data_IF_696078588822
#
_entry.id   IF_696078588822
#
_cell.length_a   1.000
_cell.length_b   1.000
_cell.length_c   1.000
_cell.angle_alpha   90.00
_cell.angle_beta   90.00
_cell.angle_gamma   90.00
#
_symmetry.space_group_name_H-M   'P 1'
#
loop_
_entity.id
_entity.type
_entity.pdbx_description
1 polymer ?
#
# COMPACT_ATOMS: atom_id res chain seq x y z
N UNK A 1 1.92 -16.40 36.09
CA UNK A 1 3.45 -16.64 35.70
C UNK A 1 3.40 -17.61 34.80
N UNK A 2 3.28 -18.57 35.73
CA UNK A 2 3.87 -20.38 35.29
C UNK A 2 2.02 -21.11 34.72
N UNK A 3 1.18 -20.16 34.59
CA UNK A 3 -0.41 -20.94 34.12
C UNK A 3 -0.54 -19.90 32.80
N UNK A 4 0.84 -18.92 32.15
CA UNK A 4 0.51 -18.34 30.78
C UNK A 4 1.45 -18.90 30.03
N UNK A 5 2.51 -19.24 30.59
CA UNK A 5 3.50 -19.94 29.94
C UNK A 5 3.66 -20.98 29.68
N UNK A 6 3.47 -21.78 30.26
CA UNK A 6 3.20 -23.39 30.19
C UNK A 6 4.50 -24.55 30.21
N UNK A 7 5.78 -23.53 30.61
CA UNK A 7 7.43 -24.00 29.89
C UNK A 7 8.11 -23.60 28.80
N UNK A 8 7.25 -22.86 27.93
CA UNK A 8 7.52 -22.81 26.52
C UNK A 8 8.47 -21.02 26.96
N UNK A 9 9.49 -21.46 26.27
CA UNK A 9 10.71 -20.64 26.13
C UNK A 9 11.00 -19.36 25.54
N UNK A 10 10.10 -19.49 24.14
CA UNK A 10 10.04 -19.03 23.15
C UNK A 10 8.44 -18.01 23.67
N UNK A 11 7.69 -18.05 24.20
CA UNK A 11 6.31 -16.94 24.59
C UNK A 11 7.03 -16.50 25.84
N UNK A 12 8.48 -16.51 26.60
CA UNK A 12 8.64 -16.16 27.46
C UNK A 12 9.89 -15.03 26.68
N UNK A 13 10.53 -15.37 25.61
CA UNK A 13 10.93 -14.35 25.11
C UNK A 13 9.86 -13.15 24.41
N UNK A 14 9.12 -13.31 23.63
CA UNK A 14 8.21 -13.03 23.00
C UNK A 14 7.53 -11.83 24.11
N UNK A 15 7.02 -12.29 25.56
CA UNK A 15 6.61 -11.42 26.31
C UNK A 15 7.81 -10.04 27.20
N UNK A 16 8.77 -10.86 26.54
CA UNK A 16 10.03 -10.10 27.16
C UNK A 16 10.22 -8.64 26.09
N UNK A 17 9.95 -9.22 24.51
CA UNK A 17 9.96 -8.30 23.25
C UNK A 17 9.13 -7.12 23.73
N UNK A 18 7.92 -7.25 24.10
CA UNK A 18 6.44 -7.08 24.44
C UNK A 18 6.36 -5.82 25.76
N UNK A 19 7.68 -5.72 26.71
CA UNK A 19 7.54 -5.24 27.67
C UNK A 19 7.33 -3.90 27.80
N UNK A 20 8.10 -3.02 26.80
CA UNK A 20 7.02 -1.69 26.60
C UNK A 20 5.62 -1.51 26.07
N UNK A 21 5.00 -2.29 25.99
CA UNK A 21 3.44 -2.31 25.42
C UNK A 21 2.34 -3.43 26.46
N UNK A 22 2.27 -3.01 27.74
CA UNK A 22 1.60 -3.15 28.56
C UNK A 22 0.27 -4.09 28.41
N UNK A 23 -0.68 -3.72 27.32
CA UNK A 23 -2.01 -4.38 26.43
C UNK A 23 -1.35 -5.44 26.17
N UNK A 24 -0.72 -5.57 25.03
CA UNK A 24 0.26 -6.71 24.20
C UNK A 24 0.63 -7.82 24.58
N UNK A 25 1.24 -7.28 25.43
CA UNK A 25 2.05 -8.62 26.90
C UNK A 25 1.30 -9.17 27.53
N UNK A 26 -0.43 -8.65 27.61
CA UNK A 26 -1.53 -9.77 28.09
C UNK A 26 -1.94 -10.47 26.77
N UNK A 27 -2.03 -9.92 25.51
CA UNK A 27 -3.03 -11.14 24.84
C UNK A 27 -1.76 -11.76 24.10
N UNK A 28 -1.86 -13.33 24.71
CA UNK A 28 -2.20 -14.41 24.31
C UNK A 28 -1.82 -14.70 22.62
N UNK A 29 -2.69 -14.72 21.89
CA UNK A 29 -2.76 -14.34 20.37
C UNK A 29 -1.71 -13.80 19.90
N UNK A 30 -1.37 -12.27 20.29
CA UNK A 30 -0.37 -11.63 19.66
C UNK A 30 1.22 -11.90 20.49
N UNK A 31 1.24 -12.78 21.77
CA UNK A 31 2.47 -13.11 22.05
C UNK A 31 2.79 -14.67 21.60
N UNK A 32 1.99 -15.18 20.82
CA UNK A 32 2.30 -16.25 20.28
C UNK A 32 2.65 -16.21 18.79
N UNK A 33 1.53 -15.58 18.16
CA UNK A 33 2.16 -14.96 16.47
C UNK A 33 4.01 -13.78 16.63
N UNK A 34 4.18 -13.54 17.42
CA UNK A 34 4.98 -12.56 18.01
C UNK A 34 6.60 -13.95 18.13
N UNK A 35 6.20 -14.87 19.01
CA UNK A 35 7.00 -16.03 19.40
C UNK A 35 7.43 -16.81 17.90
N UNK A 36 6.59 -17.28 16.93
CA UNK A 36 6.49 -17.72 15.63
C UNK A 36 7.53 -16.53 14.92
N UNK A 37 7.65 -15.51 14.88
CA UNK A 37 8.38 -14.62 14.21
C UNK A 37 10.09 -14.22 15.05
N UNK A 38 10.46 -14.63 16.16
CA UNK A 38 11.26 -15.06 16.99
C UNK A 38 12.14 -16.03 16.86
N UNK A 39 11.26 -16.77 15.96
CA UNK A 39 11.90 -18.24 15.60
C UNK A 39 13.28 -17.87 14.66
N UNK A 40 14.17 -18.20 14.93
CA UNK A 40 15.70 -17.78 14.13
C UNK A 40 15.23 -17.88 12.19
N UNK A 41 14.75 -18.96 11.96
CA UNK A 41 14.33 -18.89 10.63
C UNK A 41 13.36 -17.78 10.64
N UNK A 42 12.72 -17.45 10.78
CA UNK A 42 12.04 -16.38 10.63
C UNK A 42 12.76 -14.54 10.94
N UNK A 43 13.11 -14.74 12.13
CA UNK A 43 14.20 -13.57 12.28
C UNK A 43 15.07 -13.20 11.67
N UNK A 44 15.95 -14.12 11.60
CA UNK A 44 17.00 -13.70 10.15
C UNK A 44 16.28 -13.01 9.40
N UNK A 45 15.36 -13.02 8.45
CA UNK A 45 14.93 -12.40 7.35
C UNK A 45 14.85 -11.04 7.50
N UNK A 46 15.05 -10.58 8.83
CA UNK A 46 14.57 -8.99 9.18
C UNK A 46 16.34 -8.49 8.35
N UNK A 47 16.35 -7.41 7.97
CA UNK A 47 17.98 -6.74 7.60
C UNK A 47 18.48 -6.67 8.99
N UNK A 48 18.17 -6.25 10.37
CA UNK A 48 18.64 -6.06 11.25
C UNK A 48 18.16 -6.89 12.39
N UNK A 49 17.67 -8.33 12.56
CA UNK A 49 17.10 -9.09 13.18
C UNK A 49 16.65 -8.75 14.12
N UNK A 50 16.51 -9.05 15.56
CA UNK A 50 16.19 -8.72 16.91
C UNK A 50 15.67 -6.85 16.79
N UNK A 51 16.57 -6.49 16.54
CA UNK A 51 16.56 -4.77 16.43
C UNK A 51 15.92 -4.25 15.76
N UNK A 52 14.91 -4.42 14.30
CA UNK A 52 14.10 -4.18 13.03
C UNK A 52 12.69 -4.68 14.09
N UNK A 53 12.69 -5.76 14.39
CA UNK A 53 11.84 -6.71 15.56
C UNK A 53 11.29 -5.73 16.31
N UNK A 54 11.76 -5.33 17.49
CA UNK A 54 11.64 -4.14 18.45
C UNK A 54 10.87 -2.89 18.01
N UNK A 55 11.95 -2.11 17.04
CA UNK A 55 11.06 -1.28 16.55
C UNK A 55 9.89 -1.65 15.89
N UNK A 56 9.28 -2.47 15.32
CA UNK A 56 8.43 -2.86 14.81
C UNK A 56 6.95 -3.14 16.06
N UNK A 57 7.40 -3.54 16.67
CA UNK A 57 7.01 -4.20 18.06
C UNK A 57 6.52 -3.20 18.48
N UNK A 58 7.24 -2.21 18.56
CA UNK A 58 7.42 -0.51 19.23
C UNK A 58 6.14 0.30 18.87
N UNK A 59 6.16 -0.11 17.37
CA UNK A 59 5.88 1.47 16.23
C UNK A 59 3.92 0.62 15.68
N UNK A 60 3.44 -0.58 16.51
CA UNK A 60 2.65 -1.28 16.00
C UNK A 60 0.76 -0.44 16.45
N UNK A 61 0.69 0.19 15.50
CA UNK A 61 -1.10 0.91 15.96
C UNK A 61 -2.12 0.14 15.71
N UNK A 62 -2.58 -1.41 15.59
CA UNK A 62 -3.46 -2.52 15.78
C UNK A 62 -3.83 -2.58 16.72
N UNK A 63 -5.30 -2.69 17.02
CA UNK A 63 -5.90 -2.86 18.35
C UNK A 63 -5.31 -4.25 18.68
N UNK A 64 -5.41 -4.57 19.92
CA UNK A 64 -5.37 -6.08 20.16
C UNK A 64 -6.70 -6.83 20.45
N UNK A 65 -7.99 -5.39 21.06
CA UNK A 65 -9.27 -5.92 20.90
C UNK A 65 -10.08 -4.77 21.07
N UNK A 66 -11.18 -5.15 20.62
CA UNK A 66 -12.27 -3.89 20.77
C UNK A 66 -12.24 -3.35 19.44
N UNK A 67 -13.56 -2.19 19.07
CA UNK A 67 -13.70 -1.18 18.30
C UNK A 67 -13.44 0.05 17.69
N UNK A 68 -12.16 0.54 18.32
CA UNK A 68 -11.27 1.16 17.75
C UNK A 68 -10.53 0.69 16.47
N UNK A 69 -10.85 1.38 15.54
CA UNK A 69 -10.46 1.52 13.68
C UNK A 69 -10.88 -0.04 13.60
N UNK A 70 -12.13 -0.05 13.45
CA UNK A 70 -12.64 -1.72 13.03
C UNK A 70 -12.02 -2.25 11.25
N UNK A 71 -11.59 -1.09 10.77
CA UNK A 71 -10.73 -0.84 9.37
C UNK A 71 -9.53 -1.74 9.60
N UNK A 72 -8.80 -1.96 10.71
CA UNK A 72 -7.47 -2.20 10.49
C UNK A 72 -7.48 -3.43 11.33
N UNK A 73 -6.65 -4.47 10.69
CA UNK A 73 -6.85 -6.27 11.63
C UNK A 73 -6.39 -5.99 13.09
N UNK A 74 -6.76 -7.09 13.63
CA UNK A 74 -6.39 -7.39 15.32
C UNK A 74 -4.61 -7.37 14.99
N UNK A 75 -3.70 -6.71 15.90
CA UNK A 75 -2.38 -6.99 15.98
C UNK A 75 -2.01 -8.22 15.77
N UNK A 76 -2.64 -9.57 16.26
CA UNK A 76 -2.26 -10.81 16.15
C UNK A 76 -2.16 -10.97 14.58
N UNK A 77 -3.60 -11.06 13.69
CA UNK A 77 -3.51 -11.14 12.20
C UNK A 77 -2.52 -9.95 11.70
N UNK A 78 -1.97 -8.95 11.89
CA UNK A 78 -0.97 -7.78 11.44
C UNK A 78 0.10 -9.10 11.78
N UNK A 79 0.54 -9.59 12.75
CA UNK A 79 1.61 -10.46 12.95
C UNK A 79 1.67 -11.28 12.08
N UNK A 80 0.58 -12.05 11.93
CA UNK A 80 0.64 -12.95 10.94
C UNK A 80 1.06 -12.45 9.36
N UNK A 81 0.63 -11.24 9.00
CA UNK A 81 1.19 -10.85 7.56
C UNK A 81 2.19 -10.49 8.04
N UNK A 82 3.26 -10.09 8.80
CA UNK A 82 4.25 -9.68 8.75
C UNK A 82 5.52 -10.97 8.18
N UNK A 83 4.49 -12.09 9.30
CA UNK A 83 5.56 -13.14 9.08
C UNK A 83 5.42 -13.37 7.90
N UNK A 84 4.45 -13.57 7.02
CA UNK A 84 4.12 -13.82 6.08
C UNK A 84 4.69 -13.00 4.73
N UNK A 85 4.72 -12.33 5.21
CA UNK A 85 6.14 -11.00 4.23
C UNK A 85 7.73 -11.42 4.60
N UNK A 86 8.02 -11.62 6.13
CA UNK A 86 9.56 -12.48 6.49
C UNK A 86 9.88 -13.51 4.88
N UNK A 87 8.37 -14.93 5.39
CA UNK A 87 8.43 -15.90 4.46
C UNK A 87 8.61 -15.90 3.36
N UNK A 88 7.70 -14.90 2.85
CA UNK A 88 7.90 -15.31 1.49
C UNK A 88 8.23 -14.35 0.26
N UNK A 89 8.64 -12.91 0.97
CA UNK A 89 9.10 -11.98 0.03
C UNK A 89 10.54 -11.20 0.43
N UNK A 90 11.59 -12.16 1.08
CA UNK A 90 12.63 -11.68 1.62
C UNK A 90 13.36 -11.68 0.55
N UNK A 91 14.00 -10.77 0.15
CA UNK A 91 15.05 -10.78 -1.39
C UNK A 91 14.25 -10.53 -2.34
N UNK A 92 13.02 -9.76 -2.38
CA UNK A 92 12.30 -9.20 -3.10
C UNK A 92 13.29 -8.12 -3.35
N UNK A 93 13.15 -6.84 -4.26
CA UNK A 93 13.54 -5.80 -4.74
C UNK A 93 12.71 -4.92 -3.78
N UNK A 94 13.79 -3.92 -2.93
CA UNK A 94 12.56 -3.16 -1.78
C UNK A 94 11.92 -3.59 -0.41
N UNK A 95 12.26 -4.68 -0.55
CA UNK A 95 11.69 -5.77 0.69
C UNK A 95 12.17 -4.37 2.13
N UNK A 96 13.33 -4.11 1.85
CA UNK A 96 13.87 -3.29 3.17
C UNK A 96 13.12 -2.13 3.61
N UNK A 97 12.59 -1.45 2.33
CA UNK A 97 11.70 -0.66 2.47
C UNK A 97 10.23 -0.86 2.84
N UNK A 98 9.71 -1.93 2.64
CA UNK A 98 8.33 -2.06 3.66
C UNK A 98 8.64 -2.28 5.32
N UNK A 99 10.39 -3.19 5.40
CA UNK A 99 10.73 -3.35 6.99
C UNK A 99 10.91 -2.02 7.07
N UNK A 100 11.13 -1.09 6.79
CA UNK A 100 11.59 0.10 7.01
C UNK A 100 10.18 0.74 7.41
N UNK A 101 9.13 1.34 6.56
CA UNK A 101 7.42 1.34 6.65
C UNK A 101 7.20 0.73 8.25
N UNK A 102 7.41 -0.73 8.22
CA UNK A 102 6.58 -1.26 9.03
C UNK A 102 7.03 -0.56 10.88
N UNK A 103 8.46 -0.11 10.86
CA UNK A 103 8.72 0.94 12.21
C UNK A 103 8.29 2.14 12.39
N UNK A 104 7.64 2.75 10.95
CA UNK A 104 7.31 4.38 11.69
C UNK A 104 6.10 4.09 12.39
N UNK A 105 5.89 4.67 13.60
CA UNK A 105 5.36 4.91 14.70
C UNK A 105 3.94 5.94 13.95
N UNK A 106 3.71 6.48 12.61
CA UNK A 106 2.72 6.80 12.67
C UNK A 106 1.14 5.90 11.73
N UNK A 107 0.17 6.52 12.78
CA UNK A 107 -1.03 6.05 12.49
C UNK A 107 -0.97 5.66 10.69
N UNK A 108 -0.91 6.17 9.76
CA UNK A 108 -1.42 6.48 8.52
C UNK A 108 -0.35 5.50 8.04
N UNK A 109 1.02 5.86 8.20
CA UNK A 109 2.14 4.85 7.95
C UNK A 109 1.69 3.47 8.16
N UNK A 110 1.16 3.06 9.30
CA UNK A 110 0.98 1.68 9.61
C UNK A 110 -0.22 1.26 8.94
N UNK A 111 -1.53 2.00 8.74
CA UNK A 111 -2.82 1.46 7.97
C UNK A 111 -2.36 1.32 6.92
N UNK A 112 -1.80 2.26 6.16
CA UNK A 112 -1.10 1.58 4.73
C UNK A 112 -0.53 0.45 4.38
N UNK A 113 1.11 0.59 5.47
CA UNK A 113 1.80 -0.67 5.43
C UNK A 113 0.46 -1.96 6.02
N UNK A 114 -0.13 -2.15 6.70
CA UNK A 114 -1.34 -3.22 6.84
C UNK A 114 -2.26 -3.26 5.69
N UNK A 115 -2.16 -2.91 4.59
CA UNK A 115 -2.82 -2.25 3.76
C UNK A 115 -2.05 -3.51 2.68
N UNK A 116 -0.62 -2.95 2.31
CA UNK A 116 0.05 -3.87 1.58
C UNK A 116 0.10 -5.07 2.11
N UNK A 117 0.68 -5.59 3.41
CA UNK A 117 1.04 -7.09 3.39
C UNK A 117 -0.06 -7.75 3.49
N UNK A 118 -1.59 -7.06 3.51
CA UNK A 118 -2.87 -7.70 3.12
C UNK A 118 -3.01 -8.24 1.78
N UNK A 119 -2.61 -7.34 0.63
CA UNK A 119 -2.89 -7.66 -1.03
C UNK A 119 -1.52 -8.51 -1.35
N UNK A 120 -0.24 -8.55 -0.70
CA UNK A 120 0.62 -9.72 -0.37
C UNK A 120 0.04 -11.04 -0.12
N UNK A 121 -0.58 -11.09 0.56
CA UNK A 121 -1.26 -12.37 1.17
C UNK A 121 -2.05 -13.24 -0.33
N UNK A 122 -2.78 -11.83 -0.61
CA UNK A 122 -3.49 -12.92 -2.10
C UNK A 122 -2.55 -12.64 -3.59
N UNK A 123 -1.40 -12.69 -3.47
CA UNK A 123 -0.43 -12.65 -4.38
C UNK A 123 0.69 -14.10 -4.43
N UNK A 124 0.66 -14.74 -5.51
CA UNK A 124 1.96 -15.33 -6.04
C UNK A 124 3.28 -14.46 -5.45
N UNK A 125 3.99 -15.77 -4.66
CA UNK A 125 5.53 -14.94 -4.14
C UNK A 125 5.88 -14.81 -5.49
N UNK A 126 5.99 -15.67 -7.43
CA UNK A 126 6.52 -15.48 -8.07
C UNK A 126 6.10 -14.40 -8.71
N UNK A 127 4.89 -14.00 -9.00
CA UNK A 127 4.00 -12.71 -9.75
C UNK A 127 4.63 -11.35 -9.00
N UNK A 128 5.59 -11.60 -7.60
CA UNK A 128 5.85 -10.00 -7.11
C UNK A 128 7.51 -10.12 -7.48
N UNK A 129 7.22 -8.52 -8.37
CA UNK A 129 8.87 -8.22 -8.95
C UNK A 129 9.48 -7.09 -8.12
N UNK A 130 8.96 -6.29 -7.43
CA UNK A 130 9.51 -5.36 -6.88
C UNK A 130 8.47 -4.51 -5.64
N UNK A 131 8.79 -4.23 -4.53
CA UNK A 131 8.23 -3.68 -3.34
C UNK A 131 8.69 -2.25 -3.43
N UNK A 132 7.64 -1.53 -3.03
CA UNK A 132 8.04 -0.02 -2.85
C UNK A 132 8.74 0.97 -3.94
N UNK A 133 8.93 0.58 -5.05
CA UNK A 133 9.70 1.08 -6.50
C UNK A 133 9.11 2.62 -6.72
N UNK A 134 9.64 2.81 -7.85
CA UNK A 134 10.14 4.09 -8.38
C UNK A 134 9.18 4.04 -9.44
N UNK A 135 7.77 5.00 -9.61
CA UNK A 135 7.56 4.73 -11.04
C UNK A 135 7.98 4.93 -12.03
N UNK A 136 8.87 6.38 -11.98
CA UNK A 136 9.78 6.41 -12.99
C UNK A 136 11.11 6.90 -12.69
N UNK A 137 12.20 6.47 -13.24
CA UNK A 137 13.49 7.03 -12.81
C UNK A 137 13.82 8.40 -13.06
N UNK A 138 13.27 9.40 -12.22
CA UNK A 138 13.06 10.93 -13.03
C UNK A 138 14.08 11.83 -13.04
N UNK A 139 15.20 10.77 -13.74
CA UNK A 139 15.75 11.92 -14.82
C UNK A 139 15.81 12.53 -15.86
N UNK A 140 14.67 12.12 -16.19
CA UNK A 140 13.84 12.25 -17.80
C UNK A 140 12.55 13.11 -17.87
N UNK A 141 11.85 13.60 -16.42
CA UNK A 141 10.59 14.19 -16.33
C UNK A 141 10.78 15.00 -15.21
N UNK A 142 11.56 15.90 -15.21
CA UNK A 142 11.81 17.29 -14.83
C UNK A 142 10.74 17.65 -14.51
N UNK A 143 10.53 18.06 -13.01
CA UNK A 143 9.36 18.53 -12.27
C UNK A 143 7.92 18.33 -12.39
N UNK A 144 7.65 16.68 -12.73
CA UNK A 144 6.73 15.74 -12.76
C UNK A 144 6.38 15.16 -11.39
N UNK A 145 7.25 14.57 -10.53
CA UNK A 145 7.71 13.95 -9.43
C UNK A 145 8.41 13.63 -8.81
N UNK A 146 9.20 13.85 -7.78
CA UNK A 146 10.57 13.41 -7.22
C UNK A 146 10.49 12.17 -6.02
N UNK A 147 10.49 11.37 -6.01
CA UNK A 147 10.47 10.04 -5.09
C UNK A 147 9.13 9.56 -5.07
N UNK A 148 7.96 9.41 -6.07
CA UNK A 148 6.93 9.13 -6.71
C UNK A 148 7.13 7.49 -6.67
N UNK A 149 6.77 6.60 -5.75
CA UNK A 149 6.71 4.81 -5.32
C UNK A 149 5.32 4.49 -5.93
N UNK A 150 5.33 3.41 -6.15
CA UNK A 150 4.18 2.07 -6.11
C UNK A 150 4.42 1.53 -5.56
N UNK A 151 3.53 0.99 -4.88
CA UNK A 151 3.47 0.02 -3.61
C UNK A 151 4.14 -1.75 -4.03
N UNK A 152 3.55 -1.82 -4.79
CA UNK A 152 4.01 -3.34 -5.47
C UNK A 152 4.42 -3.04 -7.49
N UNK A 153 4.93 -3.67 -7.84
CA UNK A 153 5.15 -3.94 -9.30
C UNK A 153 4.94 -5.62 -9.71
N UNK A 154 4.07 -5.99 -10.45
CA UNK A 154 4.13 -7.72 -10.53
C UNK A 154 4.93 -7.78 -11.53
N UNK A 155 5.68 -9.09 -11.91
CA UNK A 155 6.70 -9.73 -12.85
C UNK A 155 5.59 -9.32 -14.24
N UNK A 156 4.41 -9.37 -14.99
CA UNK A 156 4.00 -8.77 -15.74
C UNK A 156 4.05 -7.31 -16.26
N UNK A 157 5.13 -6.79 -14.92
CA UNK A 157 5.12 -4.98 -15.53
C UNK A 157 3.77 -3.78 -14.90
N UNK A 158 3.09 -4.79 -14.05
CA UNK A 158 2.00 -4.10 -14.17
C UNK A 158 2.02 -3.38 -12.28
N UNK A 159 1.78 -2.32 -12.42
CA UNK A 159 1.93 -1.68 -10.85
C UNK A 159 0.95 -1.63 -9.98
N UNK A 160 1.03 -2.04 -8.81
CA UNK A 160 0.17 -1.83 -8.04
C UNK A 160 0.38 -0.66 -7.04
N UNK A 161 -1.01 0.16 -6.55
CA UNK A 161 -0.93 1.61 -5.89
C UNK A 161 -2.28 0.98 -4.75
N UNK A 162 -1.51 0.98 -3.33
CA UNK A 162 -2.70 0.80 -2.82
C UNK A 162 -2.98 1.72 -1.72
N UNK A 163 -4.66 2.07 -1.79
CA UNK A 163 -4.93 3.33 -1.56
C UNK A 163 -5.82 2.63 0.12
N UNK A 164 -5.28 3.10 1.21
CA UNK A 164 -5.89 2.91 2.92
C UNK A 164 -6.59 4.18 2.77
N UNK A 165 -7.45 4.56 1.72
CA UNK A 165 -8.25 6.26 2.04
C UNK A 165 -9.38 5.92 2.62
N UNK A 166 -10.05 6.83 3.54
CA UNK A 166 -11.59 7.35 3.89
C UNK A 166 -12.05 8.21 2.97
N UNK A 167 -13.30 8.42 3.10
CA UNK A 167 -14.23 9.43 2.12
C UNK A 167 -13.31 10.36 2.03
N UNK A 168 -13.45 10.78 3.15
CA UNK A 168 -12.85 12.57 3.51
C UNK A 168 -11.49 12.67 2.62
N UNK A 169 -10.61 11.70 2.42
CA UNK A 169 -9.05 12.03 1.61
C UNK A 169 -9.64 11.78 0.66
N UNK A 170 -10.39 10.91 -0.16
CA UNK A 170 -10.87 10.38 -1.53
C UNK A 170 -11.54 12.28 -1.88
N UNK A 171 -12.34 12.74 -1.12
CA UNK A 171 -12.88 13.74 -1.30
C UNK A 171 -12.08 14.82 -1.58
N UNK A 172 -10.75 14.94 -1.37
CA UNK A 172 -9.72 15.97 -1.21
C UNK A 172 -8.55 15.43 -2.29
N UNK A 173 -8.47 14.56 -3.22
CA UNK A 173 -7.81 13.64 -3.76
C UNK A 173 -6.95 15.15 -5.18
N UNK A 174 -8.27 15.82 -5.60
CA UNK A 174 -7.92 16.82 -6.31
C UNK A 174 -7.16 17.93 -6.40
N UNK A 175 -7.22 18.06 -4.70
CA UNK A 175 -6.75 19.37 -4.08
C UNK A 175 -5.18 18.93 -3.60
N UNK A 176 -4.91 18.00 -3.81
CA UNK A 176 -3.19 17.27 -3.22
C UNK A 176 -2.66 17.46 -4.15
N UNK A 177 -1.37 18.43 -3.83
CA UNK A 177 -0.54 18.45 -5.22
C UNK A 177 0.23 17.27 -5.37
N UNK A 178 0.75 16.65 -4.23
CA UNK A 178 1.12 15.25 -3.92
C UNK A 178 0.68 13.83 -5.14
N UNK A 179 -0.81 13.96 -4.86
CA UNK A 179 -1.28 12.98 -4.92
C UNK A 179 -1.20 13.47 -6.89
N UNK A 180 -2.05 14.70 -7.18
CA UNK A 180 -1.94 14.93 -8.42
C UNK A 180 -0.33 14.35 -9.16
N UNK A 181 0.77 14.77 -8.86
CA UNK A 181 1.70 14.88 -9.15
C UNK A 181 2.39 13.10 -9.25
N UNK A 182 1.90 11.79 -8.76
CA UNK A 182 2.29 10.95 -8.49
C UNK A 182 1.38 10.49 -9.65
N UNK A 183 -0.17 10.68 -9.58
CA UNK A 183 -1.14 10.18 -10.84
C UNK A 183 -0.42 10.49 -11.99
N UNK A 184 -0.07 11.83 -12.01
CA UNK A 184 0.20 12.15 -13.43
C UNK A 184 1.81 11.47 -13.81
N UNK A 185 2.53 10.76 -12.92
CA UNK A 185 3.07 10.23 -13.56
C UNK A 185 3.00 8.58 -14.01
N UNK A 186 2.18 7.93 -13.22
CA UNK A 186 1.52 6.95 -13.75
C UNK A 186 0.87 6.81 -15.21
N UNK A 187 -0.15 8.27 -15.15
CA UNK A 187 -0.77 8.43 -16.46
C UNK A 187 0.53 8.79 -17.73
N UNK A 188 1.63 9.11 -16.99
CA UNK A 188 2.39 9.34 -18.49
C UNK A 188 3.50 8.35 -18.47
N UNK A 189 3.54 7.48 -17.99
CA UNK A 189 4.35 6.41 -18.21
C UNK A 189 3.75 4.73 -18.42
N UNK A 190 2.06 4.84 -18.37
CA UNK A 190 1.21 3.85 -19.38
C UNK A 190 1.05 4.06 -20.49
N UNK A 191 1.15 2.47 -20.57
CA UNK A 191 1.22 2.15 -22.21
C UNK A 191 -0.72 1.90 -22.47
N UNK A 192 -0.93 1.67 -20.91
CA UNK A 192 -2.65 1.82 -20.90
C UNK A 192 -3.39 1.18 -19.83
N UNK A 193 -4.38 1.56 -19.66
CA UNK A 193 -5.04 1.49 -18.03
C UNK A 193 -4.83 -0.02 -17.42
N UNK A 194 -3.99 -0.85 -18.15
CA UNK A 194 -4.32 -1.93 -17.71
C UNK A 194 -2.41 -2.41 -16.50
N UNK A 195 -1.84 -0.94 -17.61
CA UNK A 195 -0.28 -1.17 -16.94
C UNK A 195 -0.55 -0.48 -15.42
N UNK A 196 -1.12 -0.32 -14.56
CA UNK A 196 -1.20 0.15 -13.09
C UNK A 196 -2.60 0.06 -12.66
N UNK A 197 -2.64 -0.02 -11.56
CA UNK A 197 -4.24 -0.08 -10.39
C UNK A 197 -4.27 0.29 -9.11
N UNK A 198 -5.04 1.06 -8.90
CA UNK A 198 -5.36 2.09 -7.68
C UNK A 198 -6.31 1.16 -6.86
N UNK A 199 -5.81 0.43 -5.44
CA UNK A 199 -6.63 -0.46 -5.20
C UNK A 199 -6.77 0.36 -3.72
N UNK A 200 -8.23 0.19 -3.56
CA UNK A 200 -8.65 1.30 -2.37
C UNK A 200 -9.45 0.04 -1.29
N UNK A 201 -8.84 0.39 -0.12
CA UNK A 201 -9.22 -0.90 0.76
C UNK A 201 -11.01 -0.72 1.36
N UNK A 202 -11.22 -2.05 1.23
CA UNK A 202 -12.71 -2.45 0.91
C UNK A 202 -13.36 -2.12 2.45
N UNK A 203 -12.21 -2.22 3.18
CA UNK A 203 -12.75 -2.03 4.76
C UNK A 203 -13.29 -0.35 5.03
N UNK A 204 -12.81 0.37 4.42
CA UNK A 204 -12.89 2.19 4.26
C UNK A 204 -13.66 2.78 3.36
N UNK A 205 -13.81 2.12 2.41
CA UNK A 205 -14.86 2.35 1.23
C UNK A 205 -15.10 1.33 0.48
N UNK A 206 -16.60 1.31 0.05
CA UNK A 206 -17.04 0.26 -0.80
C UNK A 206 -17.73 1.01 -2.13
N UNK A 207 -17.58 2.40 -2.39
CA UNK A 207 -18.47 3.42 -2.88
C UNK A 207 -17.57 3.39 -4.37
N UNK A 208 -17.75 2.65 -5.03
CA UNK A 208 -16.63 2.77 -6.25
C UNK A 208 -17.18 4.17 -7.57
N UNK A 209 -18.29 4.70 -7.55
CA UNK A 209 -18.98 6.03 -7.86
C UNK A 209 -18.40 6.96 -7.45
N UNK A 210 -18.28 6.88 -6.31
CA UNK A 210 -17.61 8.01 -5.27
C UNK A 210 -16.38 7.91 -5.60
N UNK A 211 -15.92 7.28 -5.37
CA UNK A 211 -14.23 7.11 -6.07
C UNK A 211 -13.80 7.87 -7.41
N UNK A 212 -14.89 7.21 -8.40
CA UNK A 212 -14.45 7.79 -9.96
C UNK A 212 -14.93 8.83 -10.28
N UNK A 213 -15.98 9.72 -9.05
CA UNK A 213 -16.66 11.02 -9.58
C UNK A 213 -15.47 11.85 -8.91
N UNK A 214 -14.43 11.45 -7.75
CA UNK A 214 -13.53 12.11 -7.54
C UNK A 214 -12.08 12.71 -8.44
N UNK A 215 -12.17 10.90 -9.29
CA UNK A 215 -11.41 11.07 -10.12
C UNK A 215 -11.11 11.80 -10.98
N UNK A 216 -13.00 12.04 -12.34
CA UNK A 216 -13.43 13.15 -12.74
C UNK A 216 -13.31 14.45 -11.86
N UNK A 217 -13.54 14.68 -11.24
CA UNK A 217 -12.68 16.05 -10.70
C UNK A 217 -11.75 16.41 -10.89
N UNK A 218 -10.96 15.62 -10.46
CA UNK A 218 -9.41 15.48 -10.44
C UNK A 218 -8.84 15.53 -12.29
N UNK A 219 -9.39 15.15 -13.16
CA UNK A 219 -9.15 14.80 -14.86
C UNK A 219 -9.35 16.19 -15.50
N UNK A 220 -10.88 16.72 -14.91
CA UNK A 220 -11.64 18.15 -15.49
C UNK A 220 -10.92 19.35 -14.70
N UNK A 221 -10.29 19.21 -13.76
CA UNK A 221 -9.40 20.36 -13.16
C UNK A 221 -8.46 21.65 -14.18
N UNK A 222 -9.15 22.75 -13.86
CA UNK A 222 -8.26 23.79 -14.34
C UNK A 222 -8.64 23.25 -16.05
N UNK A 223 -9.67 23.21 -16.50
CA UNK A 223 -10.15 23.13 -17.52
C UNK A 223 -9.07 21.69 -18.37
N UNK A 224 -9.25 20.66 -17.96
CA UNK A 224 -8.97 19.48 -17.98
C UNK A 224 -6.91 19.15 -18.69
N UNK A 225 -6.29 20.60 -17.56
CA UNK A 225 -4.54 20.11 -17.72
C UNK A 225 -4.05 19.35 -17.81
N UNK A 226 -4.31 18.24 -16.86
CA UNK A 226 -3.65 16.62 -16.97
C UNK A 226 -3.83 16.17 -18.25
N UNK A 227 -4.50 16.29 -19.23
CA UNK A 227 -4.41 15.98 -20.52
C UNK A 227 -3.03 17.16 -21.22
N UNK A 228 -3.01 17.60 -21.09
CA UNK A 228 -2.18 18.71 -21.82
C UNK A 228 -0.03 18.47 -21.22
N UNK A 229 -0.57 18.49 -19.69
CA UNK A 229 0.68 18.30 -19.13
C UNK A 229 1.16 16.19 -19.39
N UNK A 230 0.33 15.54 -19.54
CA UNK A 230 1.08 14.31 -19.99
C UNK A 230 1.43 13.79 -21.60
N UNK A 231 1.29 14.64 -21.86
CA UNK A 231 2.09 14.84 -23.68
C UNK A 231 0.39 14.56 -24.68
N UNK A 232 -0.90 15.11 -23.87
CA UNK A 232 -2.24 14.65 -25.16
C UNK A 232 -1.92 13.75 -25.65
N UNK A 233 -2.57 14.01 -26.95
CA UNK A 233 -2.65 12.91 -27.96
C UNK A 233 -1.45 12.09 -28.50
N UNK A 234 -0.54 12.62 -27.78
CA UNK A 234 1.00 12.02 -28.33
C UNK A 234 1.29 11.02 -27.09
N UNK A 235 0.58 10.81 -26.34
CA UNK A 235 0.87 10.10 -25.07
C UNK A 235 0.56 8.52 -25.15
N UNK A 236 1.12 7.45 -25.44
CA UNK A 236 0.83 6.09 -25.67
C UNK A 236 -0.43 5.70 -24.66
N UNK A 237 -0.89 5.96 -23.42
CA UNK A 237 -2.24 5.78 -22.90
C UNK A 237 -3.38 6.54 -23.56
N UNK A 238 -3.32 7.99 -23.86
CA UNK A 238 -4.37 8.64 -24.68
C UNK A 238 -4.48 7.46 -25.89
N UNK A 239 -3.91 7.43 -26.58
CA UNK A 239 -3.20 6.47 -28.14
C UNK A 239 -4.13 5.48 -27.69
N UNK A 240 -4.29 4.51 -26.70
CA UNK A 240 -4.76 3.22 -26.36
C UNK A 240 -6.13 3.06 -25.93
N UNK A 241 -6.59 4.60 -25.36
CA UNK A 241 -7.87 4.77 -25.44
C UNK A 241 -8.52 5.31 -26.93
N UNK A 242 -8.23 5.06 -27.76
CA UNK A 242 -8.18 6.64 -28.38
C UNK A 242 -8.79 7.62 -28.88
N UNK A 243 -8.09 8.40 -28.01
CA UNK A 243 -8.40 9.57 -27.66
C UNK A 243 -7.20 10.58 -28.87
N UNK A 244 -8.09 11.06 -29.32
CA UNK A 244 -6.86 11.70 -30.52
C UNK A 244 -6.76 13.26 -30.43
N UNK A 245 -8.01 13.94 -29.53
CA UNK A 245 -7.93 15.30 -29.17
C UNK A 245 -8.73 15.61 -27.96
N UNK A 246 -8.57 16.86 -27.35
CA UNK A 246 -9.18 17.22 -25.75
C UNK A 246 -10.62 16.98 -25.73
N UNK A 247 -11.80 17.29 -26.88
CA UNK A 247 -12.86 16.89 -26.64
C UNK A 247 -13.44 15.24 -26.69
N UNK A 248 -12.01 14.29 -27.00
CA UNK A 248 -12.49 12.66 -26.79
C UNK A 248 -12.08 12.53 -25.63
N UNK A 249 -10.77 12.91 -24.75
CA UNK A 249 -10.70 12.98 -23.44
C UNK A 249 -12.07 13.26 -22.30
N UNK A 250 -12.25 14.87 -22.89
CA UNK A 250 -13.54 15.35 -21.98
C UNK A 250 -14.50 14.42 -22.08
N UNK A 251 -15.01 13.45 -23.69
CA UNK A 251 -16.08 12.56 -23.49
C UNK A 251 -15.45 11.48 -22.55
N UNK A 252 -14.31 11.31 -22.49
CA UNK A 252 -13.56 9.67 -21.63
C UNK A 252 -14.22 10.19 -20.20
N UNK A 253 -13.72 10.87 -19.98
CA UNK A 253 -13.50 11.67 -18.65
C UNK A 253 -15.60 11.58 -18.13
N UNK A 254 -16.16 11.99 -18.77
CA UNK A 254 -17.66 11.96 -18.40
C UNK A 254 -18.24 11.01 -18.23
N UNK A 255 -17.61 9.86 -19.09
CA UNK A 255 -18.14 8.32 -18.98
C UNK A 255 -17.85 7.52 -18.03
N UNK A 256 -17.66 7.64 -16.76
CA UNK A 256 -17.47 7.30 -15.29
C UNK A 256 -17.62 5.34 -15.48
N UNK A 257 -18.52 4.91 -16.88
CA UNK A 257 -17.89 3.54 -16.87
C UNK A 257 -17.41 3.41 -17.93
N UNK A 258 -16.55 4.10 -18.54
CA UNK A 258 -15.21 3.97 -19.82
C UNK A 258 -14.11 3.29 -19.12
N UNK A 259 -13.38 3.10 -20.16
CA UNK A 259 -11.99 2.35 -20.19
C UNK A 259 -11.05 3.44 -18.81
N UNK A 260 -11.19 4.53 -19.02
CA UNK A 260 -10.18 5.70 -18.48
C UNK A 260 -10.28 5.43 -16.76
N UNK A 261 -11.42 4.87 -16.41
CA UNK A 261 -10.96 4.68 -14.76
C UNK A 261 -10.72 3.11 -14.66
N UNK A 262 -10.92 2.11 -15.24
CA UNK A 262 -10.57 0.77 -15.17
C UNK A 262 -9.06 0.32 -14.22
N UNK A 263 -8.22 1.27 -14.15
CA UNK A 263 -7.10 1.30 -13.11
C UNK A 263 -7.70 1.38 -11.82
N UNK A 264 -9.14 1.62 -11.11
CA UNK A 264 -9.96 1.76 -10.33
C UNK A 264 -10.23 0.29 -9.37
N UNK A 265 -9.94 0.09 -8.38
CA UNK A 265 -10.26 -1.36 -7.60
C UNK A 265 -10.63 -1.08 -6.20
N UNK A 266 -11.50 -1.91 -5.48
CA UNK A 266 -11.99 -1.65 -4.08
C UNK A 266 -11.85 -3.05 -3.90
N UNK A 267 -10.92 -3.22 -2.83
CA UNK A 267 -10.15 -4.63 -2.27
C UNK A 267 -10.27 -4.84 -0.57
#
# INVERSE_FOLDING_TARGET
>A
MNEVFGGSGDLVRAWETAFGRPLLRKDVPFLTKLSEILEPSVLNKLPNGQADLDAIVAAIKHPCCGTTHSFMKNVADHLDDIKHLLNNFHGVPGYEKVITALKNPNFFAQDGASHLLSKLKTLNVSDVAMLEGKIVDADNLTGICSNCLFDIQLSSGKKLELKSYNESTIGNISNSSQFKNQFKAYLANASDMDAFQYIFNGQKTTDLNYIKQNFQTLFSKNNYEIFDQIGGPQNSLMQSLNIVNKNDFIDAVEDLSGDIYKFIKIE
#
